data_IF_425253512181
#
_entry.id   IF_425253512181
#
_cell.length_a   1.000
_cell.length_b   1.000
_cell.length_c   1.000
_cell.angle_alpha   90.00
_cell.angle_beta   90.00
_cell.angle_gamma   90.00
#
_symmetry.space_group_name_H-M   'P 1'
#
loop_
_entity.id
_entity.type
_entity.pdbx_description
1 polymer ?
#
# COMPACT_ATOMS: atom_id res chain seq x y z
N UNK A 1 38.31 -50.86 -24.63
CA UNK A 1 37.61 -49.95 -24.61
C UNK A 1 37.34 -48.80 -23.62
N UNK A 2 38.34 -47.66 -23.25
CA UNK A 2 38.01 -47.23 -22.15
C UNK A 2 36.65 -46.27 -22.15
N UNK A 3 35.64 -46.20 -20.92
CA UNK A 3 34.46 -46.56 -20.84
C UNK A 3 33.78 -45.02 -20.55
N UNK A 4 32.61 -44.85 -20.32
CA UNK A 4 31.99 -43.43 -19.71
C UNK A 4 30.08 -43.55 -19.46
N UNK A 5 30.03 -44.40 -18.09
CA UNK A 5 29.13 -43.02 -17.35
C UNK A 5 28.12 -42.17 -17.38
N UNK A 6 27.03 -42.44 -17.00
CA UNK A 6 25.80 -42.29 -17.11
C UNK A 6 25.44 -40.49 -17.48
N UNK A 7 24.42 -40.03 -18.21
CA UNK A 7 23.56 -38.80 -17.95
C UNK A 7 22.38 -39.27 -17.16
N UNK A 8 22.81 -38.85 -15.96
CA UNK A 8 21.75 -38.46 -14.83
C UNK A 8 21.17 -36.84 -15.38
N UNK A 9 20.21 -37.37 -15.78
CA UNK A 9 19.04 -35.99 -16.29
C UNK A 9 18.42 -35.54 -14.93
N UNK A 10 19.19 -34.29 -14.45
CA UNK A 10 18.87 -33.28 -13.50
C UNK A 10 17.56 -32.64 -13.96
N UNK A 11 16.35 -33.07 -13.83
CA UNK A 11 15.52 -31.57 -13.69
C UNK A 11 15.53 -31.03 -12.92
N UNK A 12 16.28 -29.76 -13.71
CA UNK A 12 16.07 -28.39 -12.60
C UNK A 12 14.74 -28.03 -12.50
N UNK A 13 14.00 -28.14 -11.34
CA UNK A 13 12.97 -27.28 -11.44
C UNK A 13 13.19 -25.68 -11.44
N UNK A 14 13.05 -24.82 -12.55
CA UNK A 14 13.19 -23.64 -12.71
C UNK A 14 12.03 -23.35 -11.69
N UNK A 15 12.12 -22.98 -10.52
CA UNK A 15 11.71 -21.90 -9.75
C UNK A 15 11.66 -20.41 -10.11
N UNK A 16 10.71 -20.06 -10.62
CA UNK A 16 10.71 -18.54 -11.08
C UNK A 16 11.10 -17.90 -9.85
N UNK A 17 11.78 -16.99 -9.37
CA UNK A 17 11.73 -16.05 -8.64
C UNK A 17 10.56 -15.63 -8.10
N UNK A 18 9.57 -15.41 -6.94
CA UNK A 18 8.76 -14.79 -6.74
C UNK A 18 9.44 -13.35 -6.73
N UNK A 19 9.38 -12.26 -7.62
CA UNK A 19 9.37 -10.92 -7.37
C UNK A 19 8.33 -10.03 -6.44
N UNK A 20 9.44 -10.16 -5.30
CA UNK A 20 8.91 -9.27 -4.41
C UNK A 20 8.44 -7.69 -4.96
N UNK A 21 7.64 -7.27 -4.73
CA UNK A 21 7.46 -5.85 -5.57
C UNK A 21 8.13 -5.79 -4.11
N UNK A 22 8.88 -4.12 -4.49
CA UNK A 22 9.99 -3.43 -3.27
C UNK A 22 8.36 -2.99 -2.27
N UNK A 23 8.98 -3.00 -1.31
CA UNK A 23 7.69 -2.60 -0.53
C UNK A 23 8.22 -0.55 -0.67
N UNK A 24 7.05 -0.19 -1.08
CA UNK A 24 6.52 1.01 -1.68
C UNK A 24 5.83 1.70 -0.29
N UNK A 25 6.72 3.08 0.25
CA UNK A 25 6.40 3.51 1.07
C UNK A 25 5.48 4.97 0.42
N UNK A 26 4.12 5.75 0.74
CA UNK A 26 3.82 6.54 0.27
C UNK A 26 2.70 7.38 1.47
N UNK A 27 2.90 8.74 1.44
CA UNK A 27 2.05 9.78 2.33
C UNK A 27 0.60 9.97 1.51
N UNK A 28 -0.70 10.13 2.05
CA UNK A 28 -1.95 10.68 1.28
C UNK A 28 -2.23 11.80 2.58
N UNK A 29 -2.74 13.16 2.31
CA UNK A 29 -3.37 13.74 2.74
C UNK A 29 -5.13 13.93 2.42
N UNK A 30 -5.78 13.79 3.37
CA UNK A 30 -6.98 13.94 3.14
C UNK A 30 -7.60 15.07 3.99
N UNK A 31 -8.57 15.84 3.27
CA UNK A 31 -9.24 17.20 3.83
C UNK A 31 -10.69 17.35 3.43
N UNK A 32 -11.65 17.77 4.93
CA UNK A 32 -12.74 17.52 5.00
C UNK A 32 -13.74 18.77 5.66
N UNK A 33 -14.46 18.69 5.25
CA UNK A 33 -15.33 20.08 5.80
C UNK A 33 -16.87 20.07 5.23
N UNK A 34 -16.99 19.88 6.57
CA UNK A 34 -18.83 20.04 6.62
C UNK A 34 -19.49 20.78 7.73
N UNK A 35 -20.42 21.27 7.31
CA UNK A 35 -21.87 22.41 8.04
C UNK A 35 -22.27 21.31 9.01
N UNK A 36 -22.53 19.92 8.86
CA UNK A 36 -22.96 19.20 9.89
C UNK A 36 -22.09 18.34 10.88
N UNK A 37 -21.01 18.71 10.95
CA UNK A 37 -20.13 17.92 11.84
C UNK A 37 -19.02 16.92 11.54
N UNK A 38 -19.47 16.72 10.10
CA UNK A 38 -18.83 15.44 9.42
C UNK A 38 -17.24 15.45 8.65
N UNK A 39 -16.90 16.74 9.18
CA UNK A 39 -15.50 16.96 8.10
C UNK A 39 -14.25 15.74 8.50
N UNK A 40 -14.01 15.42 9.61
CA UNK A 40 -13.54 14.60 10.07
C UNK A 40 -13.27 12.89 9.14
N UNK A 41 -14.82 12.69 9.13
CA UNK A 41 -15.49 11.50 8.60
C UNK A 41 -15.02 12.10 7.03
N UNK A 42 -14.82 12.89 5.91
CA UNK A 42 -15.05 12.79 4.79
C UNK A 42 -13.04 13.39 4.42
N UNK A 43 -12.56 13.98 5.20
CA UNK A 43 -10.96 13.98 5.30
C UNK A 43 -10.15 12.36 5.06
N UNK A 44 -11.26 11.93 6.07
CA UNK A 44 -10.27 10.24 5.69
C UNK A 44 -11.28 9.26 4.70
N UNK A 45 -12.54 9.50 4.23
CA UNK A 45 -12.76 9.29 3.03
C UNK A 45 -11.53 9.84 1.65
N UNK A 46 -11.36 11.01 2.01
CA UNK A 46 -10.98 11.96 0.60
C UNK A 46 -9.10 11.10 0.56
N UNK A 47 -8.69 11.08 1.92
CA UNK A 47 -7.19 10.40 1.79
C UNK A 47 -7.18 8.70 1.60
N UNK A 48 -8.78 8.12 1.78
CA UNK A 48 -8.43 6.64 1.65
C UNK A 48 -8.44 6.65 0.25
N UNK A 49 -9.55 7.21 -0.60
CA UNK A 49 -10.06 7.89 -2.39
C UNK A 49 -8.39 7.53 -2.81
N UNK A 50 -7.61 8.64 -2.24
CA UNK A 50 -6.53 9.02 -2.99
C UNK A 50 -5.56 7.55 -2.93
N UNK A 51 -5.37 7.13 -1.83
CA UNK A 51 -4.88 5.83 -1.69
C UNK A 51 -4.85 4.63 -2.80
N UNK A 52 -6.62 4.04 -2.52
CA UNK A 52 -6.98 3.36 -3.05
C UNK A 52 -6.63 3.81 -4.34
N UNK A 53 -7.11 4.53 -5.16
CA UNK A 53 -6.52 5.24 -6.66
C UNK A 53 -4.95 5.06 -7.28
N UNK A 54 -3.95 5.41 -5.94
CA UNK A 54 -2.91 4.48 -6.55
C UNK A 54 -2.09 3.14 -6.33
N UNK A 55 -3.20 2.49 -5.70
CA UNK A 55 -3.20 1.20 -5.35
C UNK A 55 -2.71 0.69 -4.30
N UNK A 56 -2.83 1.76 -3.22
CA UNK A 56 -2.17 1.45 -1.81
C UNK A 56 -3.30 1.10 -0.83
N UNK A 57 -3.54 -0.15 -0.32
CA UNK A 57 -4.74 -0.69 0.69
C UNK A 57 -4.05 -1.22 1.94
N UNK A 58 -3.05 -1.10 2.93
CA UNK A 58 -2.51 -1.04 3.44
C UNK A 58 -2.23 0.07 4.25
N UNK A 59 -2.87 1.14 4.76
CA UNK A 59 -2.68 2.56 5.01
C UNK A 59 -2.89 2.52 6.77
N UNK A 60 -2.15 3.52 7.43
CA UNK A 60 -2.43 4.02 8.72
C UNK A 60 -2.39 5.15 8.96
N UNK A 61 -3.18 5.98 9.81
CA UNK A 61 -3.79 7.17 10.05
C UNK A 61 -2.72 7.68 11.05
N UNK A 62 -1.92 8.09 11.05
CA UNK A 62 -0.81 8.54 11.83
C UNK A 62 -0.89 9.75 12.47
N UNK A 63 -1.47 10.82 11.85
CA UNK A 63 -1.77 12.10 12.72
C UNK A 63 -2.85 12.94 11.76
N UNK A 64 -3.46 13.59 12.50
CA UNK A 64 -5.08 14.29 12.39
C UNK A 64 -4.71 15.72 13.12
N UNK A 65 -4.88 16.83 11.90
CA UNK A 65 -5.57 17.85 12.87
C UNK A 65 -6.97 18.59 12.38
N UNK A 66 -7.81 18.71 13.80
CA UNK A 66 -8.77 18.70 14.19
C UNK A 66 -9.23 20.33 14.68
N UNK A 67 -9.54 21.13 13.56
CA UNK A 67 -9.48 22.73 13.71
C UNK A 67 -10.80 22.89 14.79
N UNK A 68 -12.23 21.95 14.09
CA UNK A 68 -13.43 22.47 14.42
C UNK A 68 -14.10 20.92 13.84
N UNK A 69 -15.21 21.04 14.51
CA UNK A 69 -16.21 19.54 14.14
C UNK A 69 -16.70 19.61 12.45
N UNK A 70 -16.10 21.13 12.24
CA UNK A 70 -16.81 21.52 10.48
C UNK A 70 -15.77 21.40 9.49
N UNK A 71 -14.19 21.25 10.18
CA UNK A 71 -12.65 21.28 9.40
C UNK A 71 -12.18 20.14 10.25
N UNK A 72 -11.57 19.42 9.17
CA UNK A 72 -10.84 18.66 9.63
C UNK A 72 -9.25 18.36 8.55
N UNK A 73 -8.16 17.66 8.57
CA UNK A 73 -7.21 17.34 7.49
C UNK A 73 -6.57 15.88 8.50
N UNK A 74 -6.39 14.92 7.88
CA UNK A 74 -6.17 13.57 8.06
C UNK A 74 -4.38 13.30 7.23
N UNK A 75 -3.75 12.51 8.20
CA UNK A 75 -2.23 12.35 7.30
C UNK A 75 -1.94 10.84 6.76
N UNK A 76 -2.39 9.95 6.16
CA UNK A 76 -1.83 8.45 6.24
C UNK A 76 -0.85 7.92 5.55
N UNK A 77 -0.34 7.46 6.19
CA UNK A 77 1.12 6.49 5.40
C UNK A 77 0.60 5.29 5.12
N UNK A 78 0.78 5.08 3.90
CA UNK A 78 0.52 3.62 3.32
C UNK A 78 1.72 2.78 2.47
N UNK A 79 1.41 1.14 2.48
CA UNK A 79 2.41 0.54 1.74
C UNK A 79 1.97 -0.76 0.78
N UNK A 80 2.40 -0.82 -0.15
CA UNK A 80 2.47 -1.56 -0.85
C UNK A 80 3.40 -2.65 -1.23
#
# INVERSE_FOLDING_TARGET
MLGLLGAAAVMGAIATPASASPLETREFVGHGSSDFGLALFYARHDARTQAERAGFTDCEEYFKLVISPYDATVFWRCTR
#
